data_IF_813203112049
#
_entry.id   IF_813203112049
#
_cell.length_a   1.000
_cell.length_b   1.000
_cell.length_c   1.000
_cell.angle_alpha   90.00
_cell.angle_beta   90.00
_cell.angle_gamma   90.00
#
_symmetry.space_group_name_H-M   'P 1'
#
loop_
_entity.id
_entity.type
_entity.pdbx_description
1 polymer ?
#
# COMPACT_ATOMS: atom_id res chain seq x y z
N UNK A 1 16.38 -10.66 -0.09
CA UNK A 1 15.39 -10.65 -0.79
C UNK A 1 13.81 -10.24 -0.07
N UNK A 2 13.58 -9.37 0.83
CA UNK A 2 12.38 -9.14 1.43
C UNK A 2 11.33 -10.16 1.23
N UNK A 3 10.94 -10.71 2.31
CA UNK A 3 9.73 -11.64 2.45
C UNK A 3 8.40 -10.57 2.31
N UNK A 4 7.35 -11.08 1.36
CA UNK A 4 6.49 -10.23 1.69
C UNK A 4 5.03 -11.71 1.99
N UNK A 5 4.14 -10.97 2.95
CA UNK A 5 2.89 -11.69 2.78
C UNK A 5 2.28 -11.90 1.70
N UNK A 6 1.59 -13.03 1.48
CA UNK A 6 0.91 -13.59 0.20
C UNK A 6 -0.30 -13.08 0.73
N UNK A 7 -1.02 -12.81 -0.76
CA UNK A 7 -2.27 -12.37 -1.01
C UNK A 7 -2.89 -10.96 0.25
N UNK A 8 -2.11 -10.35 -0.11
CA UNK A 8 -2.17 -9.05 0.91
C UNK A 8 -2.06 -7.60 0.06
N UNK A 9 -2.64 -7.03 0.37
CA UNK A 9 -2.79 -5.35 -0.29
C UNK A 9 -1.21 -4.77 0.99
N UNK A 10 -0.54 -4.17 0.23
CA UNK A 10 0.55 -3.37 0.60
C UNK A 10 0.37 -1.94 0.69
N UNK A 11 -0.16 -1.13 0.95
CA UNK A 11 -0.02 0.51 0.56
C UNK A 11 1.00 0.93 0.65
N UNK A 12 2.13 1.35 -0.09
CA UNK A 12 3.25 1.66 -0.90
C UNK A 12 3.32 3.61 -1.14
N UNK A 13 2.40 4.50 -1.13
CA UNK A 13 2.01 5.75 -1.20
C UNK A 13 0.74 6.07 -0.68
N UNK A 14 0.56 7.14 0.16
CA UNK A 14 -0.82 7.72 0.36
C UNK A 14 -0.15 9.34 0.65
N UNK A 15 0.86 10.04 0.70
CA UNK A 15 1.64 11.07 1.03
C UNK A 15 1.04 12.11 0.10
N UNK A 16 0.86 11.43 -1.48
CA UNK A 16 0.43 12.79 -2.55
C UNK A 16 -1.32 11.78 -3.03
N UNK A 17 -1.66 13.07 -4.14
CA UNK A 17 -2.85 12.53 -4.58
C UNK A 17 -3.05 11.29 -5.33
N UNK A 18 -1.87 10.91 -5.76
CA UNK A 18 -1.78 9.38 -6.15
C UNK A 18 -1.75 8.36 -5.26
N UNK A 19 -2.25 7.91 -4.84
CA UNK A 19 -2.31 6.45 -4.23
C UNK A 19 -1.97 5.00 -4.68
N UNK A 20 -0.85 4.75 -3.86
CA UNK A 20 -0.24 3.29 -4.64
C UNK A 20 0.10 2.33 -3.95
N UNK A 21 -0.56 0.93 -4.20
CA UNK A 21 -0.38 -0.12 -3.62
C UNK A 21 0.17 -1.27 -4.32
N UNK A 22 0.54 -2.39 -3.61
CA UNK A 22 1.16 -3.68 -4.16
C UNK A 22 0.28 -4.75 -3.76
N UNK A 23 0.08 -5.36 -4.52
CA UNK A 23 -1.13 -6.54 -4.31
C UNK A 23 -0.01 -7.51 -4.86
N UNK A 24 0.18 -8.51 -3.30
CA UNK A 24 1.29 -9.65 -3.02
C UNK A 24 0.43 -10.77 -3.82
N UNK A 25 2.26 -11.78 -4.06
CA UNK A 25 1.89 -12.98 -4.68
C UNK A 25 0.45 -14.03 -4.17
N UNK A 26 -0.57 -14.61 -5.45
CA UNK A 26 -1.93 -14.88 -4.56
C UNK A 26 -2.83 -14.01 -4.37
N UNK A 27 -3.02 -12.67 -4.95
CA UNK A 27 -4.49 -11.91 -4.53
C UNK A 27 -4.69 -11.70 -5.89
N UNK A 28 -5.26 -12.68 -6.20
CA UNK A 28 -6.06 -12.26 -7.74
C UNK A 28 -7.73 -11.32 -7.46
N UNK A 29 -8.22 -12.29 -6.67
CA UNK A 29 -9.63 -11.68 -6.05
C UNK A 29 -9.66 -10.11 -5.05
N UNK A 30 -7.97 -10.31 -4.82
CA UNK A 30 -7.65 -8.70 -4.16
C UNK A 30 -7.41 -7.45 -5.36
N UNK A 31 -6.92 -8.55 -6.01
CA UNK A 31 -6.74 -7.45 -7.85
C UNK A 31 -8.05 -6.77 -8.41
N UNK A 32 -8.88 -7.91 -8.25
CA UNK A 32 -10.11 -7.21 -8.56
C UNK A 32 -11.13 -6.31 -8.02
N UNK A 33 -11.02 -6.73 -6.52
CA UNK A 33 -11.50 -5.87 -5.43
C UNK A 33 -10.84 -4.04 -5.55
N UNK A 34 -9.28 -4.34 -5.78
CA UNK A 34 -9.30 -2.99 -5.75
C UNK A 34 -9.43 -1.95 -7.45
N UNK A 35 -9.18 -3.33 -8.08
CA UNK A 35 -10.38 -2.70 -9.85
C UNK A 35 -11.52 -1.83 -9.31
N UNK A 36 -12.40 -2.61 -8.64
CA UNK A 36 -13.52 -2.27 -8.28
C UNK A 36 -13.58 -1.00 -7.40
N UNK A 37 -12.42 -0.97 -6.84
CA UNK A 37 -12.39 0.62 -5.55
C UNK A 37 -11.56 1.75 -6.89
N UNK A 38 -11.17 1.55 -7.93
CA UNK A 38 -10.74 2.73 -9.10
C UNK A 38 -9.17 2.49 -9.59
N UNK A 39 -8.60 1.61 -8.70
CA UNK A 39 -7.43 1.56 -9.27
C UNK A 39 -6.68 0.44 -10.40
N UNK A 40 -5.60 1.14 -10.80
CA UNK A 40 -5.59 0.81 -12.12
C UNK A 40 -3.91 0.07 -12.31
N UNK A 41 -3.83 -0.81 -12.84
CA UNK A 41 -2.47 -1.97 -12.76
C UNK A 41 -1.89 -1.08 -12.98
N UNK A 42 -0.23 -0.75 -12.78
CA UNK A 42 0.80 -0.26 -13.11
C UNK A 42 2.19 -1.12 -13.20
N UNK A 43 2.04 -2.57 -13.89
CA UNK A 43 3.35 -3.47 -13.98
C UNK A 43 4.06 -2.94 -15.04
N UNK A 44 3.33 -2.44 -16.27
CA UNK A 44 3.74 -2.19 -17.71
C UNK A 44 5.29 -0.89 -17.22
N UNK A 45 4.49 -0.03 -16.44
CA UNK A 45 5.32 1.28 -16.51
C UNK A 45 6.49 0.60 -14.94
N UNK A 46 6.32 0.47 -14.15
CA UNK A 46 7.05 -0.04 -13.09
C UNK A 46 8.33 -1.11 -14.11
N UNK A 47 7.51 -2.16 -14.49
CA UNK A 47 9.00 -2.95 -15.31
C UNK A 47 9.66 -2.26 -16.05
N UNK A 48 9.47 -1.02 -16.95
CA UNK A 48 9.46 -0.56 -18.23
C UNK A 48 10.93 0.52 -17.33
N UNK A 49 10.67 0.68 -16.24
CA UNK A 49 11.54 1.84 -15.39
C UNK A 49 12.11 1.34 -14.61
N UNK A 50 12.15 0.44 -14.42
CA UNK A 50 13.06 -0.30 -14.04
C UNK A 50 14.04 -1.48 -14.82
N UNK A 51 13.79 -2.10 -15.96
CA UNK A 51 14.33 -2.94 -16.42
C UNK A 51 15.86 -3.07 -16.69
N UNK A 52 16.32 -2.05 -16.26
CA UNK A 52 17.71 -1.68 -16.67
C UNK A 52 18.72 -1.28 -15.40
N UNK A 53 18.01 -1.59 -13.74
CA UNK A 53 18.35 -1.19 -12.91
C UNK A 53 17.94 -2.43 -12.12
N UNK A 54 19.49 -3.17 -11.88
CA UNK A 54 19.36 -4.55 -11.39
C UNK A 54 19.67 -4.42 -9.39
N UNK A 55 19.72 -2.98 -9.52
CA UNK A 55 19.66 -2.95 -7.93
C UNK A 55 18.03 -3.05 -7.24
N UNK A 56 17.02 -3.31 -8.26
CA UNK A 56 15.62 -2.64 -8.10
C UNK A 56 14.95 -4.11 -8.27
N UNK A 57 14.54 -4.99 -7.03
CA UNK A 57 13.90 -6.39 -7.26
C UNK A 57 12.32 -5.86 -7.68
N UNK A 58 12.03 -6.04 -8.75
CA UNK A 58 10.20 -5.92 -8.91
C UNK A 58 9.90 -7.86 -8.37
N UNK A 59 8.75 -7.72 -7.86
CA UNK A 59 8.42 -9.33 -7.24
C UNK A 59 7.78 -9.35 -8.66
N UNK A 60 7.86 -10.39 -9.84
CA UNK A 60 7.48 -10.75 -10.46
C UNK A 60 5.79 -11.03 -10.23
N UNK A 61 5.80 -11.59 -9.49
CA UNK A 61 4.46 -11.63 -8.91
C UNK A 61 3.45 -11.11 -8.23
N UNK A 62 3.71 -9.87 -7.80
CA UNK A 62 3.29 -8.98 -7.22
C UNK A 62 2.72 -8.15 -8.60
N UNK A 63 1.61 -7.32 -8.07
CA UNK A 63 0.38 -6.43 -9.22
C UNK A 63 0.91 -5.17 -8.42
N UNK A 64 1.46 -3.82 -9.05
CA UNK A 64 1.57 -2.51 -8.63
C UNK A 64 0.49 -2.02 -8.93
N UNK A 65 -0.56 -1.17 -8.60
CA UNK A 65 -1.77 -0.44 -8.82
C UNK A 65 -1.68 1.04 -8.53
N UNK A 66 -2.05 2.26 -9.25
CA UNK A 66 -2.60 3.48 -8.82
C UNK A 66 -4.02 3.76 -8.75
N UNK A 67 -4.40 4.74 -7.54
CA UNK A 67 -5.54 5.08 -7.55
C UNK A 67 -5.40 6.76 -7.75
N UNK A 68 -5.37 7.49 -8.36
CA UNK A 68 -5.42 9.39 -8.41
C UNK A 68 -6.81 10.06 -7.77
N UNK A 69 -6.56 10.57 -6.90
CA UNK A 69 -8.00 11.04 -6.54
C UNK A 69 -7.97 12.79 -6.46
N UNK A 70 -8.98 13.80 -6.26
CA UNK A 70 -8.83 14.86 -6.38
C UNK A 70 -8.69 16.06 -5.07
N UNK A 71 -9.43 15.12 -4.16
CA UNK A 71 -9.74 15.59 -2.55
C UNK A 71 -9.17 14.72 -1.97
N UNK A 72 -9.23 16.14 -0.64
CA UNK A 72 -8.88 14.97 0.60
C UNK A 72 -9.49 13.83 1.10
N UNK A 73 -10.65 14.40 1.01
CA UNK A 73 -12.24 13.40 1.52
C UNK A 73 -12.10 12.54 0.78
N UNK A 74 -12.05 12.42 -0.64
CA UNK A 74 -12.15 11.03 -1.48
C UNK A 74 -10.24 10.52 -0.99
N UNK A 75 -9.21 10.94 -0.72
CA UNK A 75 -8.40 10.35 -0.70
C UNK A 75 -8.72 9.05 0.99
N UNK A 76 -9.36 10.13 2.28
CA UNK A 76 -10.13 9.91 3.31
C UNK A 76 -10.79 8.35 3.13
N UNK A 77 -11.86 8.47 2.32
CA UNK A 77 -12.70 7.38 2.02
C UNK A 77 -12.13 6.11 1.62
N UNK A 78 -11.05 6.55 0.60
CA UNK A 78 -10.27 5.37 0.40
C UNK A 78 -9.60 4.28 0.90
N UNK A 79 -9.02 5.64 1.96
CA UNK A 79 -8.09 5.01 3.13
C UNK A 79 -8.90 4.14 3.81
N UNK A 80 -10.48 4.38 4.59
CA UNK A 80 -11.00 3.61 5.01
C UNK A 80 -11.83 2.53 4.15
N UNK A 81 -11.97 2.23 3.14
CA UNK A 81 -11.76 0.86 2.38
C UNK A 81 -10.58 0.29 2.61
N UNK A 82 -9.64 0.64 2.17
CA UNK A 82 -8.57 -0.14 2.43
C UNK A 82 -8.05 -0.73 3.55
N UNK A 83 -8.26 0.04 4.84
CA UNK A 83 -8.76 -0.27 6.17
C UNK A 83 -9.68 -1.37 6.37
N UNK A 84 -10.39 -1.11 5.77
CA UNK A 84 -11.73 -2.61 5.74
C UNK A 84 -11.19 -3.94 4.99
N UNK A 85 -10.54 -3.68 3.75
CA UNK A 85 -9.93 -5.15 3.17
C UNK A 85 -8.33 -5.48 3.87
N UNK A 86 -8.21 -4.61 5.03
CA UNK A 86 -7.34 -5.20 5.79
C UNK A 86 -5.70 -4.98 5.17
N UNK A 87 -5.79 -3.81 4.91
CA UNK A 87 -4.80 -3.28 4.10
C UNK A 87 -3.33 -3.43 4.97
N UNK A 88 -2.24 -3.33 4.30
CA UNK A 88 -1.16 -3.22 5.10
C UNK A 88 -0.57 -2.31 5.15
N UNK A 89 -0.25 -0.55 5.94
CA UNK A 89 0.21 0.48 5.46
C UNK A 89 1.73 -0.01 5.82
N UNK A 90 2.55 0.27 4.84
CA UNK A 90 3.96 0.03 4.84
C UNK A 90 5.02 1.15 5.78
N UNK A 91 5.46 0.53 7.24
CA UNK A 91 6.26 1.90 7.92
C UNK A 91 7.75 1.59 6.35
N UNK A 92 8.35 3.06 7.03
CA UNK A 92 9.47 4.04 6.41
C UNK A 92 10.05 4.87 6.98
N UNK A 93 11.01 5.54 6.24
CA UNK A 93 11.22 6.72 6.28
C UNK A 93 10.60 7.64 5.20
N UNK A 94 9.98 9.23 5.80
CA UNK A 94 9.91 10.41 4.89
C UNK A 94 8.63 10.33 4.90
N UNK A 95 7.36 10.27 5.63
CA UNK A 95 6.15 10.36 5.08
C UNK A 95 5.74 8.91 5.00
N UNK A 96 5.87 8.05 5.54
CA UNK A 96 5.68 6.88 4.90
C UNK A 96 4.05 6.39 5.14
N UNK A 97 3.43 5.70 4.47
CA UNK A 97 2.06 4.89 4.72
C UNK A 97 1.61 5.39 6.27
N UNK A 98 2.53 4.58 7.45
CA UNK A 98 2.02 4.41 8.37
C UNK A 98 2.18 6.06 9.32
N UNK A 99 3.37 6.93 8.81
CA UNK A 99 3.25 8.40 9.33
C UNK A 99 1.86 9.00 8.79
N UNK A 100 1.27 8.76 8.06
CA UNK A 100 0.74 9.38 7.30
C UNK A 100 -0.96 8.89 7.91
N UNK A 101 -1.23 8.11 7.96
CA UNK A 101 -2.32 7.15 8.85
C UNK A 101 -2.02 8.02 10.54
N UNK A 102 -1.17 8.20 11.06
CA UNK A 102 -0.41 8.61 12.33
C UNK A 102 -1.31 10.31 12.11
N UNK A 103 -1.29 11.12 11.10
CA UNK A 103 -1.21 12.20 11.22
C UNK A 103 -2.88 11.88 10.97
N UNK A 104 -3.04 11.55 10.01
CA UNK A 104 -4.81 11.56 10.11
C UNK A 104 -5.70 10.88 11.35
N UNK A 105 -5.61 10.18 12.11
CA UNK A 105 -5.72 9.85 13.12
C UNK A 105 -5.91 10.52 14.14
N UNK A 106 -4.62 10.85 14.63
CA UNK A 106 -3.84 11.76 16.03
C UNK A 106 -4.06 13.28 15.51
N UNK A 107 -3.38 13.64 14.65
CA UNK A 107 -3.80 14.90 14.57
C UNK A 107 -5.14 15.58 13.87
N UNK A 108 -5.63 15.10 12.72
CA UNK A 108 -6.52 15.21 11.92
C UNK A 108 -7.97 15.20 12.31
N UNK A 109 -8.42 13.94 13.55
CA UNK A 109 -9.31 12.96 14.00
C UNK A 109 -9.85 12.43 13.01
N UNK A 110 -9.64 12.38 11.76
CA UNK A 110 -10.70 11.87 10.50
C UNK A 110 -10.73 10.53 10.59
N UNK A 111 -9.69 9.50 10.84
CA UNK A 111 -9.92 7.89 10.91
C UNK A 111 -10.10 7.37 12.54
N UNK A 112 -10.84 7.15 12.96
CA UNK A 112 -10.66 6.20 14.26
C UNK A 112 -10.64 4.43 14.01
N UNK A 113 -10.61 4.21 13.01
CA UNK A 113 -10.54 2.40 13.17
C UNK A 113 -9.14 2.13 13.38
N UNK A 114 -9.30 0.90 13.31
CA UNK A 114 -8.04 0.27 13.74
C UNK A 114 -7.46 0.25 12.34
N UNK A 115 -6.05 -0.20 12.22
CA UNK A 115 -5.50 -0.18 11.35
C UNK A 115 -4.45 -1.25 11.33
N UNK A 116 -3.66 -1.95 10.27
CA UNK A 116 -2.34 -2.67 10.06
C UNK A 116 -1.24 -1.95 9.33
N UNK A 117 -0.41 -1.58 10.00
CA UNK A 117 1.30 -1.30 9.79
C UNK A 117 2.03 -2.84 9.23
N UNK A 118 2.71 -2.66 8.33
CA UNK A 118 3.95 -3.78 8.11
C UNK A 118 5.50 -2.87 8.02
N UNK A 119 6.37 -3.68 8.68
CA UNK A 119 8.01 -3.34 8.35
C UNK A 119 8.31 -4.38 8.27
N UNK A 120 10.04 -4.46 7.64
CA UNK A 120 10.27 -5.27 6.95
C UNK A 120 12.12 -5.29 7.96
N UNK A 121 12.39 -6.40 8.69
CA UNK A 121 13.39 -6.24 9.24
C UNK A 121 14.60 -7.65 8.36
N UNK A 122 15.72 -6.69 7.60
CA UNK A 122 16.21 -7.16 7.05
C UNK A 122 15.19 -7.93 5.64
N UNK A 123 15.92 -9.02 5.04
CA UNK A 123 15.46 -9.58 3.99
C UNK A 123 14.53 -10.84 3.87
N UNK A 124 14.21 -11.33 5.79
CA UNK A 124 13.44 -12.86 5.66
C UNK A 124 12.94 -12.39 6.45
N UNK A 125 12.22 -11.48 7.37
CA UNK A 125 11.28 -11.01 8.08
C UNK A 125 10.73 -9.88 7.85
N UNK A 126 9.33 -10.14 8.17
CA UNK A 126 7.93 -8.52 8.28
C UNK A 126 7.43 -9.11 9.59
N UNK A 127 7.26 -7.60 10.05
CA UNK A 127 6.12 -7.80 10.90
C UNK A 127 5.07 -6.69 11.13
N UNK A 128 4.12 -7.65 11.25
CA UNK A 128 2.60 -6.94 11.01
C UNK A 128 1.81 -6.48 12.32
N UNK A 129 1.66 -4.89 12.87
CA UNK A 129 1.25 -4.47 14.00
C UNK A 129 -0.35 -4.22 13.50
N UNK A 130 -0.86 -4.19 14.37
CA UNK A 130 -2.25 -3.13 14.66
C UNK A 130 -2.07 -2.40 15.38
N UNK A 131 -2.63 -1.12 14.95
CA UNK A 131 -2.81 0.40 15.77
C UNK A 131 -4.02 0.47 15.61
N UNK A 132 -4.43 0.92 17.40
CA UNK A 132 -5.47 1.01 17.90
C UNK A 132 -6.11 2.14 17.52
#
# INVERSE_FOLDING_TARGET
>A
MSRFPENSIIVENISTNTLKIMVTKNGDMLVNKMKLLGFSIMNDEIREYYKDDDRYYIDPFANFMKLSVDTEEEKIKIIKLLIKEEALFSCGRSWSPEEIMDYYKNDKKLISEKYKTIYWYGSEKYYIREVE
#
